data_IF_525923887696
#
_entry.id   IF_525923887696
#
_cell.length_a   1.000
_cell.length_b   1.000
_cell.length_c   1.000
_cell.angle_alpha   90.00
_cell.angle_beta   90.00
_cell.angle_gamma   90.00
#
_symmetry.space_group_name_H-M   'P 1'
#
loop_
_entity.id
_entity.type
_entity.pdbx_description
1 polymer ?
#
# COMPACT_ATOMS: atom_id res chain seq x y z
N UNK A 1 -56.04 -11.60 -32.12
CA UNK A 1 -54.71 -10.80 -32.15
C UNK A 1 -53.51 -10.75 -31.12
N UNK A 2 -54.19 -11.18 -30.27
CA UNK A 2 -53.32 -11.28 -29.19
C UNK A 2 -51.96 -12.30 -29.00
N UNK A 3 -52.21 -13.41 -29.66
CA UNK A 3 -50.95 -14.06 -30.03
C UNK A 3 -50.04 -14.33 -30.82
N UNK A 4 -50.67 -13.26 -31.91
CA UNK A 4 -49.45 -13.57 -32.82
C UNK A 4 -48.24 -12.16 -32.03
N UNK A 5 -48.48 -11.60 -31.63
CA UNK A 5 -47.80 -10.49 -31.41
C UNK A 5 -46.68 -11.25 -29.82
N UNK A 6 -47.38 -12.16 -29.35
CA UNK A 6 -46.59 -12.25 -28.29
C UNK A 6 -45.43 -13.60 -28.75
N UNK A 7 -45.73 -14.42 -29.45
CA UNK A 7 -44.74 -14.89 -30.68
C UNK A 7 -43.38 -14.04 -31.53
N UNK A 8 -43.71 -13.18 -31.93
CA UNK A 8 -43.07 -11.82 -32.31
C UNK A 8 -42.20 -11.83 -31.75
N UNK A 9 -42.39 -11.33 -30.63
CA UNK A 9 -41.67 -10.94 -29.95
C UNK A 9 -40.46 -11.50 -29.27
N UNK A 10 -40.72 -13.08 -28.40
CA UNK A 10 -39.75 -13.82 -28.30
C UNK A 10 -39.28 -14.76 -29.41
N UNK A 11 -39.43 -14.62 -31.34
CA UNK A 11 -38.97 -14.85 -31.86
C UNK A 11 -37.77 -14.40 -32.12
N UNK A 12 -38.18 -12.76 -31.99
CA UNK A 12 -37.28 -11.16 -31.81
C UNK A 12 -36.27 -11.55 -31.01
N UNK A 13 -36.25 -11.56 -29.51
CA UNK A 13 -35.27 -11.65 -28.48
C UNK A 13 -34.75 -13.42 -28.77
N UNK A 14 -34.95 -14.22 -29.28
CA UNK A 14 -34.04 -15.13 -29.12
C UNK A 14 -33.34 -15.24 -30.77
N UNK A 15 -34.05 -14.34 -31.89
CA UNK A 15 -32.58 -14.34 -32.76
C UNK A 15 -32.06 -12.97 -32.79
N UNK A 16 -32.46 -11.63 -31.65
CA UNK A 16 -31.16 -11.22 -31.28
C UNK A 16 -30.17 -12.03 -30.22
N UNK A 17 -30.56 -12.57 -29.30
CA UNK A 17 -29.76 -13.45 -28.50
C UNK A 17 -28.60 -14.76 -29.38
N UNK A 18 -29.31 -15.14 -30.96
CA UNK A 18 -28.60 -15.85 -31.09
C UNK A 18 -27.68 -14.92 -32.05
N UNK A 19 -27.94 -13.84 -32.61
CA UNK A 19 -26.89 -13.46 -33.54
C UNK A 19 -25.68 -12.48 -32.36
N UNK A 20 -26.19 -12.36 -31.38
CA UNK A 20 -25.33 -11.73 -30.14
C UNK A 20 -24.17 -13.18 -29.88
N UNK A 21 -24.70 -13.94 -29.89
CA UNK A 21 -23.76 -15.27 -29.61
C UNK A 21 -22.98 -15.24 -31.03
N UNK A 22 -23.49 -15.80 -31.39
CA UNK A 22 -22.50 -15.73 -33.09
C UNK A 22 -21.75 -15.01 -33.29
N UNK A 23 -22.03 -13.56 -32.91
CA UNK A 23 -20.91 -12.07 -33.17
C UNK A 23 -19.82 -12.55 -32.12
N UNK A 24 -19.99 -12.83 -30.80
CA UNK A 24 -19.14 -13.36 -29.62
C UNK A 24 -18.51 -14.12 -30.04
N UNK A 25 -18.69 -15.73 -30.81
CA UNK A 25 -18.38 -16.76 -31.33
C UNK A 25 -17.46 -16.79 -32.06
N UNK A 26 -17.48 -15.45 -33.02
CA UNK A 26 -16.93 -15.15 -34.38
C UNK A 26 -15.49 -14.79 -34.00
N UNK A 27 -15.52 -13.56 -32.71
CA UNK A 27 -15.05 -12.90 -32.31
C UNK A 27 -14.09 -13.19 -31.12
N UNK A 28 -14.33 -14.31 -30.49
CA UNK A 28 -13.42 -15.17 -29.76
C UNK A 28 -12.76 -16.00 -30.51
N UNK A 29 -13.14 -16.68 -31.50
CA UNK A 29 -12.31 -17.98 -32.61
C UNK A 29 -11.26 -16.96 -33.45
N UNK A 30 -11.66 -15.77 -33.68
CA UNK A 30 -10.82 -15.05 -34.38
C UNK A 30 -9.86 -14.49 -33.47
N UNK A 31 -9.79 -14.31 -32.47
CA UNK A 31 -8.67 -13.66 -31.14
C UNK A 31 -8.43 -14.49 -29.85
N UNK A 32 -8.35 -15.87 -30.35
CA UNK A 32 -8.47 -16.65 -29.73
C UNK A 32 -7.23 -16.89 -28.61
N UNK A 33 -6.12 -16.46 -29.41
CA UNK A 33 -5.22 -17.27 -28.83
C UNK A 33 -4.18 -15.43 -27.67
N UNK A 34 -5.07 -14.26 -28.26
CA UNK A 34 -4.78 -13.66 -27.96
C UNK A 34 -5.44 -13.45 -26.44
N UNK A 35 -6.80 -13.74 -26.43
CA UNK A 35 -8.00 -13.71 -25.01
C UNK A 35 -6.89 -14.94 -24.50
N UNK A 36 -6.74 -16.38 -24.86
CA UNK A 36 -6.06 -16.90 -24.02
C UNK A 36 -4.78 -16.67 -23.16
N UNK A 37 -3.97 -15.38 -23.64
CA UNK A 37 -2.97 -15.04 -24.04
C UNK A 37 -2.64 -13.98 -22.71
N UNK A 38 -4.01 -13.08 -22.75
CA UNK A 38 -4.43 -12.20 -21.89
C UNK A 38 -4.45 -12.53 -20.61
N UNK A 39 -5.49 -13.60 -20.39
CA UNK A 39 -6.24 -14.18 -19.27
C UNK A 39 -5.03 -15.46 -18.56
N UNK A 40 -4.21 -16.10 -19.04
CA UNK A 40 -2.84 -16.80 -18.47
C UNK A 40 -2.19 -15.76 -18.21
N UNK A 41 -1.91 -14.42 -18.36
CA UNK A 41 -0.49 -13.45 -17.83
C UNK A 41 -1.71 -13.08 -16.29
N UNK A 42 -3.18 -12.68 -17.12
CA UNK A 42 -4.38 -12.21 -15.40
C UNK A 42 -3.65 -12.99 -14.16
N UNK A 43 -3.85 -14.61 -14.49
CA UNK A 43 -3.87 -15.60 -13.52
C UNK A 43 -2.22 -15.70 -13.16
N UNK A 44 -1.08 -15.02 -14.22
CA UNK A 44 0.18 -15.56 -13.52
C UNK A 44 0.07 -14.30 -12.67
N UNK A 45 0.25 -12.84 -12.95
CA UNK A 45 -0.26 -11.35 -12.34
C UNK A 45 -0.49 -12.03 -10.68
N UNK A 46 -1.92 -12.33 -10.78
CA UNK A 46 -3.15 -12.25 -9.60
C UNK A 46 -1.34 -13.86 -8.75
N UNK A 47 -1.45 -15.06 -9.21
CA UNK A 47 -0.68 -15.79 -8.65
C UNK A 47 0.56 -15.35 -8.41
N UNK A 48 1.11 -14.25 -9.22
CA UNK A 48 2.44 -13.85 -8.29
C UNK A 48 2.47 -12.87 -7.13
N UNK A 49 1.09 -12.17 -7.49
CA UNK A 49 0.93 -10.63 -6.28
C UNK A 49 0.71 -11.40 -4.93
N UNK A 50 -0.14 -12.33 -4.95
CA UNK A 50 -0.50 -13.48 -3.69
C UNK A 50 0.53 -14.20 -2.83
N UNK A 51 1.38 -15.12 -4.13
CA UNK A 51 2.70 -15.17 -3.88
C UNK A 51 3.60 -14.82 -2.59
N UNK A 52 4.02 -13.44 -3.74
CA UNK A 52 4.35 -12.29 -2.85
C UNK A 52 4.33 -11.84 -1.76
N UNK A 53 2.81 -11.76 -2.02
CA UNK A 53 2.33 -11.31 -0.47
C UNK A 53 2.35 -12.02 1.10
N UNK A 54 2.01 -13.35 0.56
CA UNK A 54 2.13 -14.47 1.52
C UNK A 54 3.49 -15.05 1.78
N UNK A 55 4.11 -15.24 1.17
CA UNK A 55 5.54 -15.99 1.40
C UNK A 55 6.65 -15.32 1.29
N UNK A 56 6.41 -13.92 1.37
CA UNK A 56 7.38 -12.51 1.53
C UNK A 56 7.20 -11.94 2.68
N UNK A 57 6.36 -11.24 2.28
CA UNK A 57 5.60 -10.11 2.97
C UNK A 57 4.98 -10.07 3.95
N UNK A 58 4.37 -11.02 4.30
CA UNK A 58 3.71 -11.47 5.93
C UNK A 58 4.74 -11.87 6.73
N UNK A 59 5.54 -12.85 6.57
CA UNK A 59 6.33 -13.03 7.20
C UNK A 59 7.64 -11.78 7.50
N UNK A 60 7.78 -11.34 6.62
CA UNK A 60 8.69 -9.72 6.98
C UNK A 60 8.11 -8.81 7.62
N UNK A 61 6.60 -8.86 7.55
CA UNK A 61 6.02 -7.76 8.85
C UNK A 61 5.87 -8.35 10.06
N UNK A 62 5.79 -9.81 10.57
CA UNK A 62 6.14 -10.60 11.57
C UNK A 62 7.26 -10.48 12.17
N UNK A 63 8.21 -10.42 11.44
CA UNK A 63 9.40 -10.64 12.14
C UNK A 63 9.96 -8.83 12.56
N UNK A 64 9.19 -7.95 11.34
CA UNK A 64 9.45 -6.48 12.01
C UNK A 64 8.17 -6.07 13.18
N UNK A 65 7.29 -6.62 13.64
CA UNK A 65 6.60 -6.23 14.47
C UNK A 65 7.23 -6.65 15.56
N UNK A 66 8.37 -8.27 15.79
CA UNK A 66 8.52 -8.51 17.09
C UNK A 66 10.38 -7.70 17.52
N UNK A 67 10.25 -7.29 16.66
CA UNK A 67 12.01 -6.13 16.34
C UNK A 67 12.00 -4.65 16.70
N UNK A 68 10.38 -4.16 16.77
CA UNK A 68 10.19 -2.41 16.65
C UNK A 68 9.98 -2.36 17.80
N UNK A 69 9.48 -3.64 18.98
CA UNK A 69 8.75 -3.66 20.51
C UNK A 69 9.96 -2.92 21.24
N UNK A 70 10.92 -3.19 21.09
CA UNK A 70 11.91 -2.80 21.78
C UNK A 70 12.40 -1.47 21.52
N UNK A 71 12.41 -0.99 20.78
CA UNK A 71 12.41 0.55 19.47
C UNK A 71 11.11 1.59 20.63
N UNK A 72 10.35 1.04 20.35
CA UNK A 72 8.95 1.39 21.01
C UNK A 72 8.95 1.83 22.63
N UNK A 73 9.67 0.66 23.52
CA UNK A 73 9.73 0.51 24.63
C UNK A 73 11.06 1.72 25.50
N UNK A 74 11.49 1.81 24.44
CA UNK A 74 12.74 2.96 24.65
C UNK A 74 12.32 4.21 24.36
N UNK A 75 11.21 4.72 23.52
CA UNK A 75 10.55 6.08 23.04
C UNK A 75 10.06 6.51 24.18
N UNK A 76 8.99 5.30 24.76
CA UNK A 76 7.88 5.38 25.62
C UNK A 76 8.52 5.89 26.97
N UNK A 77 10.21 5.91 27.23
CA UNK A 77 10.74 5.94 28.24
C UNK A 77 11.50 7.18 27.86
N UNK A 78 11.14 7.83 27.23
CA UNK A 78 11.76 9.08 26.70
C UNK A 78 13.40 8.57 25.97
N UNK A 79 14.15 7.29 26.13
CA UNK A 79 15.33 7.21 25.73
C UNK A 79 15.75 7.25 23.66
N UNK A 80 15.24 8.46 23.82
CA UNK A 80 15.63 8.57 22.26
C UNK A 80 16.25 8.23 21.22
N UNK A 81 17.47 8.28 21.83
CA UNK A 81 18.83 7.85 21.43
C UNK A 81 18.97 5.88 20.92
N UNK A 82 18.31 5.13 22.13
CA UNK A 82 18.24 4.01 22.09
C UNK A 82 17.01 3.78 21.39
N UNK A 83 15.94 4.49 21.08
CA UNK A 83 14.92 4.22 20.66
C UNK A 83 15.63 4.40 19.06
N UNK A 84 16.17 5.35 18.82
CA UNK A 84 16.49 5.28 16.93
C UNK A 84 17.57 4.69 16.79
N UNK A 85 18.92 3.96 17.68
CA UNK A 85 19.91 3.71 17.16
C UNK A 85 19.70 2.05 17.19
N UNK A 86 18.75 1.90 18.74
CA UNK A 86 19.34 0.27 19.52
C UNK A 86 20.10 0.66 20.58
N UNK A 87 20.32 -0.76 21.07
CA UNK A 87 20.90 -1.48 22.30
C UNK A 87 22.15 -2.30 21.61
N UNK A 88 22.31 -2.81 20.45
CA UNK A 88 23.17 -3.26 20.18
C UNK A 88 22.86 -5.17 20.31
N UNK A 89 21.69 -4.96 20.28
CA UNK A 89 21.31 -7.01 20.46
C UNK A 89 20.23 -6.52 20.05
N UNK A 90 19.16 -5.40 20.31
CA UNK A 90 17.62 -4.68 19.67
C UNK A 90 18.04 -3.71 18.71
N UNK A 91 17.46 -4.17 17.16
CA UNK A 91 17.18 -2.69 16.46
C UNK A 91 16.85 -1.47 17.07
N UNK A 92 16.97 -0.45 16.85
CA UNK A 92 16.35 0.84 16.79
C UNK A 92 15.66 1.47 15.35
N UNK A 93 14.68 2.09 15.63
CA UNK A 93 13.83 2.48 14.37
C UNK A 93 14.66 2.62 12.73
N UNK A 94 16.11 3.70 12.89
CA UNK A 94 16.76 3.27 11.68
C UNK A 94 16.95 2.00 11.37
N UNK A 95 17.16 0.78 11.98
CA UNK A 95 17.59 -0.58 11.88
C UNK A 95 16.20 -1.13 11.30
N UNK A 96 14.76 -0.47 11.33
CA UNK A 96 13.57 -0.77 11.05
C UNK A 96 13.22 -0.19 9.87
N UNK A 97 13.12 1.06 10.12
CA UNK A 97 12.64 1.30 8.29
C UNK A 97 14.03 1.00 6.73
N UNK A 98 14.92 1.00 7.35
CA UNK A 98 15.76 0.32 6.25
C UNK A 98 15.81 -1.25 5.94
N UNK A 99 15.44 -1.84 6.92
CA UNK A 99 15.27 -3.61 6.50
C UNK A 99 13.92 -3.71 6.07
N UNK A 100 12.84 -2.82 6.73
CA UNK A 100 11.40 -3.09 6.99
C UNK A 100 10.46 -2.81 6.06
N UNK A 101 11.17 -1.25 4.54
CA UNK A 101 10.30 -0.16 3.71
C UNK A 101 9.53 -1.03 3.58
N UNK A 102 9.17 -2.04 3.57
CA UNK A 102 7.83 -2.58 2.19
C UNK A 102 6.74 -3.09 2.92
N UNK A 103 6.46 -2.78 4.83
CA UNK A 103 5.70 -3.66 5.51
C UNK A 103 4.88 -2.15 6.28
N UNK A 104 4.16 -2.68 6.86
CA UNK A 104 3.68 -1.26 7.78
C UNK A 104 4.54 -1.20 8.90
N UNK A 105 4.80 -1.94 9.46
CA UNK A 105 6.01 -1.77 10.78
C UNK A 105 7.17 -0.71 10.22
N UNK A 106 7.81 -1.05 9.33
CA UNK A 106 9.12 -0.18 8.93
C UNK A 106 8.23 1.28 8.30
N UNK A 107 7.25 1.32 8.26
CA UNK A 107 5.94 2.58 7.73
C UNK A 107 5.73 3.32 8.72
N UNK A 108 5.80 2.62 9.61
CA UNK A 108 5.76 2.80 11.60
C UNK A 108 6.75 3.58 12.02
N UNK A 109 8.02 3.00 11.89
CA UNK A 109 9.00 2.85 12.38
C UNK A 109 9.69 4.66 11.47
N UNK A 110 8.99 4.61 10.03
CA UNK A 110 9.37 6.08 9.76
C UNK A 110 8.77 7.15 10.73
N UNK A 111 7.58 6.88 10.61
CA UNK A 111 6.63 8.27 12.06
C UNK A 111 7.72 8.25 13.17
N UNK A 112 7.84 7.04 13.97
CA UNK A 112 8.78 7.48 14.97
C UNK A 112 10.15 8.21 15.05
N UNK A 113 10.42 7.64 13.85
CA UNK A 113 12.36 7.87 13.65
C UNK A 113 11.99 9.73 13.36
N UNK A 114 10.54 10.23 12.44
CA UNK A 114 10.58 11.56 12.13
C UNK A 114 10.97 12.28 13.80
N UNK A 115 9.58 11.88 14.54
CA UNK A 115 9.19 12.09 15.89
C UNK A 115 10.26 12.46 16.16
N UNK A 116 11.51 11.44 16.68
CA UNK A 116 12.81 11.75 17.20
C UNK A 116 13.82 12.82 16.72
N UNK A 117 13.49 12.85 15.03
CA UNK A 117 14.38 14.02 15.14
C UNK A 117 13.76 15.03 14.96
N UNK A 118 12.16 15.38 15.27
CA UNK A 118 11.83 16.57 15.87
C UNK A 118 12.58 16.97 17.01
N UNK A 119 12.04 16.22 18.04
CA UNK A 119 12.50 16.15 19.35
C UNK A 119 13.84 16.64 19.55
N UNK A 120 15.21 15.99 18.61
CA UNK A 120 16.16 16.57 18.49
C UNK A 120 17.01 17.85 17.86
N UNK A 121 15.48 18.24 17.22
CA UNK A 121 15.77 19.60 16.35
C UNK A 121 16.76 19.37 15.37
N UNK A 122 16.93 17.97 14.72
CA UNK A 122 17.22 17.86 13.18
C UNK A 122 15.64 18.06 12.29
N UNK A 123 15.91 19.60 12.21
CA UNK A 123 14.78 19.18 10.92
C UNK A 123 14.66 18.50 9.79
N UNK A 124 16.13 18.46 8.95
CA UNK A 124 16.34 17.67 7.86
C UNK A 124 15.52 16.05 7.76
N UNK A 125 16.26 15.75 8.63
CA UNK A 125 16.15 14.28 8.83
C UNK A 125 14.56 14.12 9.40
N UNK A 126 14.44 14.97 10.35
CA UNK A 126 12.34 14.83 10.55
C UNK A 126 11.70 15.13 9.28
N UNK A 127 12.01 16.16 8.34
CA UNK A 127 11.46 16.02 7.59
C UNK A 127 11.80 14.98 6.60
N UNK A 128 12.59 14.55 6.08
CA UNK A 128 13.06 13.01 5.42
C UNK A 128 12.25 11.80 5.92
N UNK A 129 11.97 11.72 7.19
CA UNK A 129 11.37 10.49 8.08
C UNK A 129 9.77 10.51 7.74
N UNK A 130 9.52 11.98 7.98
CA UNK A 130 7.64 12.40 8.21
C UNK A 130 7.04 11.94 6.70
N UNK A 131 7.86 12.60 6.08
CA UNK A 131 7.40 12.56 4.46
C UNK A 131 7.75 11.20 3.45
N UNK A 132 8.34 10.24 4.41
CA UNK A 132 8.17 8.53 4.07
C UNK A 132 7.07 7.94 4.36
N UNK A 133 6.82 8.75 5.76
CA UNK A 133 5.37 8.03 6.33
C UNK A 133 4.30 8.24 5.28
N UNK A 134 3.58 6.56 5.36
CA UNK A 134 2.47 7.10 4.80
C UNK A 134 1.12 6.42 6.06
N UNK A 135 0.13 7.78 6.31
CA UNK A 135 -0.76 7.69 7.27
C UNK A 135 -2.00 6.18 7.08
N UNK A 136 -2.08 5.77 7.62
CA UNK A 136 -3.42 4.99 7.81
C UNK A 136 -4.69 5.50 8.06
N UNK A 137 -5.15 6.59 8.45
CA UNK A 137 -6.34 6.73 8.30
C UNK A 137 -6.30 8.97 8.13
N UNK A 138 -7.06 9.51 8.12
CA UNK A 138 -7.49 10.82 7.91
C UNK A 138 -6.75 11.48 9.10
N UNK A 139 -7.14 11.01 10.34
CA UNK A 139 -6.11 11.98 11.52
C UNK A 139 -5.21 11.87 11.31
N UNK A 140 -4.59 10.98 11.31
CA UNK A 140 -3.00 10.93 11.29
C UNK A 140 -2.37 11.51 10.16
N UNK A 141 -2.87 11.39 8.94
CA UNK A 141 -2.73 12.83 8.01
C UNK A 141 -2.44 13.70 7.85
N UNK A 142 -3.58 14.34 8.82
CA UNK A 142 -3.30 16.10 9.12
C UNK A 142 -2.59 16.06 10.41
N UNK A 143 -2.50 15.23 11.19
CA UNK A 143 -1.22 15.19 12.19
C UNK A 143 0.60 15.38 11.75
N UNK A 144 0.63 14.05 10.68
CA UNK A 144 1.56 14.53 9.75
C UNK A 144 1.84 15.32 9.53
N UNK A 145 0.92 15.98 8.69
CA UNK A 145 0.94 16.98 7.65
C UNK A 145 1.34 18.63 8.61
N UNK A 146 0.37 18.20 9.78
CA UNK A 146 1.16 19.41 10.68
C UNK A 146 2.33 19.39 11.44
N UNK A 147 2.97 18.05 11.10
CA UNK A 147 4.47 18.04 11.59
C UNK A 147 5.26 18.63 10.50
N UNK A 148 4.68 17.90 9.47
CA UNK A 148 5.66 18.69 8.51
C UNK A 148 5.55 20.00 7.87
N UNK A 149 4.65 20.71 7.86
CA UNK A 149 4.13 22.16 8.31
C UNK A 149 5.05 22.75 9.04
N UNK A 150 5.31 22.20 10.45
CA UNK A 150 6.08 23.11 11.43
C UNK A 150 7.17 23.30 11.35
N UNK A 151 7.53 21.35 10.71
CA UNK A 151 9.40 21.71 10.47
C UNK A 151 9.85 22.31 9.09
N UNK A 152 8.56 22.16 8.18
CA UNK A 152 9.05 22.77 7.20
C UNK A 152 9.31 24.71 7.26
N UNK A 153 7.92 25.18 8.21
CA UNK A 153 8.30 26.78 8.71
C UNK A 153 9.50 27.41 9.16
N UNK A 154 9.74 25.82 10.56
CA UNK A 154 11.50 26.04 10.67
C UNK A 154 12.03 25.73 10.07
N UNK A 155 12.53 25.18 9.00
CA UNK A 155 13.59 25.21 7.83
C UNK A 155 13.64 26.65 7.39
N UNK A 156 12.04 27.08 7.50
CA UNK A 156 12.39 28.76 6.69
C UNK A 156 11.67 28.66 4.79
N UNK A 157 11.21 27.43 4.77
CA UNK A 157 10.14 26.96 3.60
C UNK A 157 8.99 26.96 3.75
N UNK A 158 8.56 28.13 3.46
CA UNK A 158 7.18 28.36 3.71
C UNK A 158 6.15 28.22 2.55
N UNK A 159 6.71 28.07 1.43
CA UNK A 159 5.97 27.05 0.40
C UNK A 159 5.48 25.71 0.69
N UNK A 160 6.42 25.19 1.63
CA UNK A 160 5.84 23.93 1.93
C UNK A 160 5.30 23.64 3.57
N UNK A 161 5.35 24.69 3.86
CA UNK A 161 4.74 24.81 5.27
C UNK A 161 3.14 24.87 4.95
#
# INVERSE_FOLDING_TARGET
MTQNKKNISEQEQSAHEGDLYKKVETFFLANRNAIIGVFAAIVIAIGGYFGYKKLIQEPKELDARSKIAAAQVYFEKDSLNLALNGDGINPGFLAITSSYKNTATGNLANYYTGLIYLKQQNIDEAINYLSKYKPGTSELEGLTNRLLGDAWSEKGDMDKA
#
